data_IF_235094007792
#
_entry.id   IF_235094007792
#
_cell.length_a   1.000
_cell.length_b   1.000
_cell.length_c   1.000
_cell.angle_alpha   90.00
_cell.angle_beta   90.00
_cell.angle_gamma   90.00
#
_symmetry.space_group_name_H-M   'P 1'
#
loop_
_entity.id
_entity.type
_entity.pdbx_description
1 polymer ?
#
# COMPACT_ATOMS: atom_id res chain seq x y z
N UNK A 1 -13.11 22.71 -5.57
CA UNK A 1 -11.92 23.01 -5.86
C UNK A 1 -11.54 22.79 -7.21
N UNK A 2 -10.61 23.40 -8.37
CA UNK A 2 -10.62 23.02 -9.32
C UNK A 2 -9.20 22.62 -9.71
N UNK A 3 -9.12 21.11 -10.37
CA UNK A 3 -8.14 20.58 -10.57
C UNK A 3 -7.01 21.85 -11.57
N UNK A 4 -5.83 22.23 -11.27
CA UNK A 4 -5.22 21.69 -12.28
C UNK A 4 -4.11 20.98 -12.85
N UNK A 5 -3.99 20.25 -14.13
CA UNK A 5 -3.51 19.29 -14.25
C UNK A 5 -2.47 20.10 -14.45
N UNK A 6 -0.82 19.41 -15.15
CA UNK A 6 -0.13 20.14 -16.29
C UNK A 6 0.52 19.57 -17.03
N UNK A 7 0.22 19.97 -18.52
CA UNK A 7 0.90 19.71 -19.54
C UNK A 7 2.20 19.66 -20.34
N UNK A 8 2.65 18.50 -20.44
CA UNK A 8 3.88 17.73 -20.82
C UNK A 8 3.83 17.59 -22.07
N UNK A 9 4.02 18.57 -23.18
CA UNK A 9 4.67 18.62 -24.32
C UNK A 9 5.66 17.63 -24.74
N UNK A 10 5.63 16.49 -25.08
CA UNK A 10 6.70 15.96 -25.62
C UNK A 10 6.08 16.05 -27.33
N UNK A 11 6.80 16.58 -28.56
CA UNK A 11 6.71 16.68 -29.63
C UNK A 11 6.66 15.49 -30.42
N UNK A 12 5.05 15.31 -30.73
CA UNK A 12 5.22 13.86 -31.70
C UNK A 12 4.24 12.61 -31.46
N UNK A 13 3.73 12.84 -29.67
CA UNK A 13 2.85 12.19 -29.65
C UNK A 13 1.33 12.34 -29.01
N UNK A 14 0.24 11.55 -28.98
CA UNK A 14 -1.08 12.60 -28.56
C UNK A 14 -0.65 12.80 -27.06
N UNK A 15 -1.60 13.90 -26.51
CA UNK A 15 -1.24 14.01 -25.44
C UNK A 15 -2.33 13.06 -24.61
N UNK A 16 -1.99 12.45 -23.80
CA UNK A 16 -2.33 11.49 -22.69
C UNK A 16 -3.04 12.45 -21.31
N UNK A 17 -3.62 12.98 -21.23
CA UNK A 17 -3.63 13.78 -19.65
C UNK A 17 -3.12 12.82 -18.49
N UNK A 18 -2.16 12.59 -18.04
CA UNK A 18 -2.20 11.60 -16.59
C UNK A 18 -2.86 12.44 -15.79
N UNK A 19 -3.80 12.00 -15.20
CA UNK A 19 -4.54 12.40 -13.79
C UNK A 19 -3.16 12.36 -12.21
N UNK A 20 -2.95 13.35 -11.94
CA UNK A 20 -1.72 13.00 -10.85
C UNK A 20 -2.60 12.33 -9.92
N UNK A 21 -4.14 11.88 -9.71
CA UNK A 21 -4.28 11.35 -8.62
C UNK A 21 -4.01 9.53 -9.26
N UNK A 22 -3.37 9.25 -10.51
CA UNK A 22 -3.32 7.76 -10.22
C UNK A 22 -2.10 7.38 -9.71
N UNK A 23 -0.94 8.26 -9.89
CA UNK A 23 0.32 8.25 -8.58
C UNK A 23 -0.37 8.05 -7.28
N UNK A 24 -1.04 8.55 -6.70
CA UNK A 24 -1.23 8.54 -5.32
C UNK A 24 -1.40 6.99 -4.71
N UNK A 25 -0.29 6.71 -3.62
CA UNK A 25 -0.43 5.70 -3.13
C UNK A 25 -0.58 5.99 -1.66
N UNK A 26 -1.31 5.10 -0.83
CA UNK A 26 -1.48 4.79 0.61
C UNK A 26 -0.41 4.10 0.78
N UNK A 27 0.01 4.04 1.66
CA UNK A 27 1.22 3.00 2.59
C UNK A 27 0.28 3.19 4.08
N UNK A 28 0.14 1.95 4.54
CA UNK A 28 -0.71 2.02 5.86
C UNK A 28 0.29 1.03 6.78
N UNK A 29 0.92 1.05 8.15
CA UNK A 29 1.33 0.31 8.90
C UNK A 29 0.16 -0.39 10.19
N UNK A 30 0.62 -1.57 9.84
CA UNK A 30 -0.47 -1.88 11.45
C UNK A 30 0.40 -3.08 11.83
N UNK A 31 0.14 -2.24 13.29
CA UNK A 31 0.89 -3.32 14.68
C UNK A 31 -0.23 -4.29 14.81
N UNK A 32 0.00 -5.92 14.95
CA UNK A 32 -1.21 -6.50 15.57
C UNK A 32 -0.60 -7.35 16.96
N UNK A 33 -1.54 -7.53 17.78
CA UNK A 33 -0.76 -8.44 19.03
C UNK A 33 -0.34 -9.84 18.18
N UNK A 34 0.74 -10.34 19.01
CA UNK A 34 0.74 -11.88 18.92
C UNK A 34 0.56 -12.88 19.55
N UNK A 35 -0.06 -13.99 19.12
CA UNK A 35 -0.79 -15.00 19.94
C UNK A 35 0.26 -15.29 21.24
N UNK A 36 -0.06 -15.14 22.56
CA UNK A 36 1.18 -15.49 24.00
C UNK A 36 2.00 -16.98 23.21
N UNK A 37 3.55 -16.19 23.85
CA UNK A 37 4.36 -17.25 23.36
C UNK A 37 4.57 -17.76 22.11
N UNK A 38 3.86 -17.45 20.84
CA UNK A 38 4.13 -17.59 19.80
C UNK A 38 5.24 -16.94 18.86
N UNK A 39 6.44 -17.59 18.90
CA UNK A 39 7.13 -16.49 17.39
C UNK A 39 6.54 -16.92 16.22
N UNK A 40 6.13 -15.75 15.71
CA UNK A 40 6.10 -16.20 14.02
C UNK A 40 7.29 -16.69 13.45
N UNK A 41 6.91 -17.98 12.26
CA UNK A 41 8.02 -17.87 11.70
C UNK A 41 7.72 -17.56 9.88
N UNK A 42 7.64 -16.55 9.61
CA UNK A 42 7.06 -16.13 8.31
C UNK A 42 8.81 -16.20 7.61
N UNK A 43 8.50 -16.78 6.45
CA UNK A 43 9.51 -16.55 5.47
C UNK A 43 9.24 -15.18 4.51
N UNK A 44 10.64 -14.32 4.57
CA UNK A 44 10.40 -13.17 3.58
C UNK A 44 10.91 -13.50 2.66
N UNK A 45 9.98 -13.54 1.24
CA UNK A 45 9.87 -13.69 0.01
C UNK A 45 10.42 -12.33 -0.78
N UNK A 46 11.48 -12.09 -1.62
CA UNK A 46 11.74 -11.22 -2.12
C UNK A 46 10.70 -10.80 -3.43
N UNK A 47 9.62 -11.87 -3.94
CA UNK A 47 8.85 -11.82 -5.14
C UNK A 47 8.01 -11.91 -4.38
N UNK A 48 6.99 -11.81 -5.27
CA UNK A 48 5.40 -11.90 -5.42
C UNK A 48 4.59 -10.40 -4.17
N UNK A 49 4.76 -9.48 -4.19
CA UNK A 49 4.29 -8.46 -2.90
C UNK A 49 3.47 -8.06 -3.73
N UNK A 50 2.82 -8.34 -4.66
CA UNK A 50 1.51 -7.51 -4.73
C UNK A 50 0.61 -8.82 -4.78
N UNK A 51 -0.80 -8.27 -4.86
CA UNK A 51 -1.89 -8.99 -4.39
C UNK A 51 -1.71 -9.84 -2.87
N UNK A 52 -0.85 -9.12 -1.88
CA UNK A 52 -0.94 -9.36 -0.56
C UNK A 52 -2.33 -9.30 0.06
N UNK A 53 -3.13 -10.44 0.82
CA UNK A 53 -4.17 -10.14 1.39
C UNK A 53 -4.17 -9.97 2.89
N UNK A 54 -4.18 -8.65 3.42
CA UNK A 54 -3.96 -8.62 4.77
C UNK A 54 -5.50 -9.32 5.74
N UNK A 55 -6.63 -9.62 5.63
CA UNK A 55 -7.51 -10.51 5.96
C UNK A 55 -7.21 -11.94 6.15
N UNK A 56 -6.31 -12.52 5.53
CA UNK A 56 -5.77 -14.07 5.14
C UNK A 56 -5.07 -13.90 6.15
N UNK A 57 -3.77 -13.46 6.20
CA UNK A 57 -2.54 -12.78 6.51
C UNK A 57 -3.14 -13.00 8.41
N UNK A 58 -3.58 -12.29 8.68
CA UNK A 58 -4.36 -11.66 10.46
C UNK A 58 -5.15 -12.98 11.07
N UNK A 59 -5.95 -13.97 9.82
CA UNK A 59 -6.33 -15.08 10.23
C UNK A 59 -5.50 -16.46 10.32
N UNK A 60 -4.80 -16.26 9.52
CA UNK A 60 -3.96 -17.51 9.35
C UNK A 60 -2.68 -17.59 10.94
N UNK A 61 -2.06 -16.43 11.06
CA UNK A 61 -1.52 -16.37 12.11
C UNK A 61 -2.62 -15.90 13.90
N UNK A 62 -3.89 -15.68 13.89
CA UNK A 62 -4.39 -15.34 14.67
C UNK A 62 -3.63 -14.76 15.71
N UNK A 63 -3.59 -13.53 14.28
CA UNK A 63 -3.69 -12.46 15.55
C UNK A 63 -4.66 -11.27 15.97
N UNK A 64 -4.54 -10.93 17.27
CA UNK A 64 -5.40 -10.22 17.65
C UNK A 64 -5.53 -8.88 17.26
N UNK A 65 -6.81 -8.11 17.17
CA UNK A 65 -6.61 -7.08 16.44
C UNK A 65 -5.92 -6.24 16.29
N UNK A 66 -5.26 -4.84 15.40
CA UNK A 66 -4.81 -3.75 15.28
C UNK A 66 -4.67 -3.00 16.68
N UNK A 67 -3.60 -3.27 17.57
CA UNK A 67 -3.21 -2.60 18.65
C UNK A 67 -2.48 -1.29 18.27
N UNK A 68 -2.67 -0.89 17.22
CA UNK A 68 -1.60 0.27 16.46
C UNK A 68 -1.99 0.37 15.38
N UNK A 69 -1.85 1.73 14.49
CA UNK A 69 -1.82 1.82 12.87
C UNK A 69 -1.25 3.06 12.79
N UNK A 70 -0.81 3.36 11.66
CA UNK A 70 -0.70 4.77 11.14
C UNK A 70 -0.35 4.61 9.27
N UNK A 71 -0.38 5.90 9.04
CA UNK A 71 -0.46 5.58 7.29
C UNK A 71 0.25 6.69 6.78
N UNK A 72 0.91 7.20 5.64
CA UNK A 72 1.26 8.32 4.65
C UNK A 72 0.52 8.13 3.38
N UNK A 73 0.56 9.54 2.91
CA UNK A 73 0.06 9.37 1.79
C UNK A 73 1.74 9.90 0.55
N UNK A 74 2.10 9.10 -0.46
CA UNK A 74 2.90 9.71 -0.87
C UNK A 74 1.99 9.69 -2.61
N UNK A 75 2.52 11.19 -3.05
CA UNK A 75 2.46 11.50 -4.39
C UNK A 75 3.61 11.97 -4.83
N UNK A 76 3.50 11.78 -6.25
CA UNK A 76 4.85 12.00 -7.16
C UNK A 76 4.88 13.34 -7.75
#
# INVERSE_FOLDING_TARGET
>A
MREFGYKQIIRGQSARWKNAHENAHRYIFLVYEQPHNTRLRDEFYNHNRTKFNLTAFVHDRHLAGPVAGNFFHLHD
#
